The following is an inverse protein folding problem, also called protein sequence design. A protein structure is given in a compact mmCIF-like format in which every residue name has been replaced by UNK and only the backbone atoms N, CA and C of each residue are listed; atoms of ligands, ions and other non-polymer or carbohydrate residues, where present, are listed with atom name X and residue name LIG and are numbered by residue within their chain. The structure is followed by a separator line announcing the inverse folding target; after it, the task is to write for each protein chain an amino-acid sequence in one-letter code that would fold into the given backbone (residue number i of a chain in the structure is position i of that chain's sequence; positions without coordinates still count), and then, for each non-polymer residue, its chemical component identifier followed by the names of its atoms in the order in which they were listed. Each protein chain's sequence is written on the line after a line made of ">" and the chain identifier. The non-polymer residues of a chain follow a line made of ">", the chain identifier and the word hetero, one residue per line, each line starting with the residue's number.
data_IF_951638131580
#
_entry.id   IF_951638131580
#
_cell.length_a   1.000
_cell.length_b   1.000
_cell.length_c   1.000
_cell.angle_alpha   90.00
_cell.angle_beta   90.00
_cell.angle_gamma   90.00
#
_symmetry.space_group_name_H-M   'P 1'
#
loop_
_entity.id
_entity.type
_entity.pdbx_description
1 polymer ?
#
# COMPACT_ATOMS: atom_id res chain seq x y z
N UNK A 1 -18.67 17.50 -1.04
CA UNK A 1 -18.08 17.46 0.69
C UNK A 1 -16.75 16.75 -0.55
N UNK A 2 -15.86 17.33 0.31
CA UNK A 2 -14.81 17.17 0.14
C UNK A 2 -14.53 15.49 0.93
N UNK A 3 -13.94 14.81 -0.25
CA UNK A 3 -13.62 13.81 0.45
C UNK A 3 -12.18 13.58 1.43
N UNK A 4 -12.73 12.79 2.04
CA UNK A 4 -11.19 12.35 3.04
C UNK A 4 -9.99 11.83 2.65
N UNK A 5 -9.15 11.84 2.35
CA UNK A 5 -8.24 11.38 1.73
C UNK A 5 -7.18 10.23 2.59
N UNK A 6 -7.67 9.27 2.55
CA UNK A 6 -7.05 7.75 3.29
C UNK A 6 -5.94 6.72 2.34
N UNK A 7 -4.72 7.17 3.40
CA UNK A 7 -3.11 6.72 2.49
C UNK A 7 -3.07 5.40 3.35
N UNK A 8 -3.37 3.97 2.71
CA UNK A 8 -3.06 2.75 3.48
C UNK A 8 -1.86 2.09 2.53
N UNK A 9 -0.71 2.13 3.90
CA UNK A 9 0.77 1.19 3.63
C UNK A 9 0.68 -0.01 4.18
N UNK A 10 0.69 -1.01 2.75
CA UNK A 10 1.13 -2.61 3.07
C UNK A 10 2.40 -3.35 2.48
N UNK A 11 3.10 -3.88 3.53
CA UNK A 11 4.38 -4.86 2.78
C UNK A 11 4.13 -6.03 2.91
N UNK A 12 3.66 -6.94 3.65
CA UNK A 12 3.65 -8.24 3.76
C UNK A 12 2.16 -8.58 3.34
N UNK A 13 2.06 -10.45 2.92
CA UNK A 13 1.06 -11.25 2.86
C UNK A 13 -0.09 -11.03 3.82
N UNK A 14 0.45 -11.02 5.18
CA UNK A 14 -0.30 -11.05 6.40
C UNK A 14 -1.31 -9.47 6.42
N UNK A 15 -0.74 -8.28 6.14
CA UNK A 15 -1.14 -7.46 5.85
C UNK A 15 -1.89 -6.87 5.01
N UNK A 16 -1.84 -7.78 3.75
CA UNK A 16 -3.03 -7.59 2.73
C UNK A 16 -4.17 -8.40 3.33
N UNK A 17 -4.01 -10.04 3.62
CA UNK A 17 -4.77 -10.52 4.14
C UNK A 17 -5.65 -10.15 4.85
N UNK A 18 -5.05 -9.64 6.14
CA UNK A 18 -5.63 -9.05 7.31
C UNK A 18 -6.45 -7.71 6.49
N UNK A 19 -6.20 -6.65 6.05
CA UNK A 19 -6.52 -5.68 5.60
C UNK A 19 -7.86 -5.89 4.60
N UNK A 20 -7.28 -6.96 3.81
CA UNK A 20 -8.88 -6.54 2.18
C UNK A 20 -9.88 -6.28 2.49
N UNK A 21 -10.71 -6.61 3.54
CA UNK A 21 -12.09 -5.72 3.70
C UNK A 21 -12.24 -4.78 4.31
N UNK A 22 -11.02 -4.17 4.66
CA UNK A 22 -11.01 -2.81 4.69
C UNK A 22 -10.59 -1.49 3.54
N UNK A 23 -9.85 -2.80 2.99
CA UNK A 23 -9.73 -1.54 1.68
C UNK A 23 -10.68 -1.73 0.60
N UNK A 24 -11.74 -3.11 0.82
CA UNK A 24 -12.65 -2.94 -0.08
C UNK A 24 -13.98 -1.62 0.12
N UNK A 25 -13.96 -1.80 1.54
CA UNK A 25 -14.63 -0.53 2.33
C UNK A 25 -14.28 0.38 1.75
N UNK A 26 -13.10 1.14 2.52
CA UNK A 26 -12.56 2.75 1.71
C UNK A 26 -12.65 2.48 0.36
N UNK A 27 -12.51 1.77 -0.52
CA UNK A 27 -12.56 1.94 -1.97
C UNK A 27 -14.05 2.42 -2.52
N UNK A 28 -15.17 1.49 -1.93
CA UNK A 28 -16.49 2.02 -1.75
C UNK A 28 -17.10 2.53 -1.35
N UNK A 29 -16.45 3.80 -0.53
CA UNK A 29 -16.98 4.91 0.36
C UNK A 29 -17.22 6.14 -0.60
N UNK A 30 -18.59 6.54 -0.65
CA UNK A 30 -18.66 7.95 -1.42
C UNK A 30 -17.80 8.98 -0.33
N UNK A 31 -17.56 9.08 0.62
CA UNK A 31 -17.04 10.08 1.30
C UNK A 31 -15.53 10.10 1.92
N UNK A 32 -14.88 8.92 1.12
CA UNK A 32 -13.45 8.72 1.27
C UNK A 32 -12.39 8.43 -0.88
N UNK A 33 -10.98 9.26 -0.40
CA UNK A 33 -10.43 8.96 -1.54
C UNK A 33 -9.42 7.91 -0.74
N UNK A 34 -9.20 6.47 -1.15
CA UNK A 34 -8.51 5.66 -0.80
C UNK A 34 -7.50 5.76 -1.30
N UNK A 35 -6.13 5.92 -1.00
CA UNK A 35 -4.48 5.66 -1.56
C UNK A 35 -4.19 4.88 -0.95
N UNK A 36 -3.51 3.51 -1.92
CA UNK A 36 -3.20 2.69 -1.08
C UNK A 36 -1.70 2.38 -2.12
N UNK A 37 -0.77 2.13 -1.12
CA UNK A 37 0.90 1.94 -1.26
C UNK A 37 1.03 0.90 -0.79
N UNK A 38 1.87 -0.27 -1.59
CA UNK A 38 2.41 -1.24 -1.43
C UNK A 38 4.37 -0.98 -1.07
N UNK A 39 5.03 -1.14 0.08
CA UNK A 39 6.04 -1.11 0.19
C UNK A 39 6.91 -1.69 -0.95
N UNK A 40 6.72 -2.97 -1.16
CA UNK A 40 7.57 -3.94 -2.60
C UNK A 40 8.75 -4.45 -1.80
N UNK A 41 9.13 -4.35 -0.09
CA UNK A 41 9.79 -4.72 0.38
C UNK A 41 10.19 -6.43 0.27
N UNK A 42 9.29 -7.32 -0.38
CA UNK A 42 9.82 -8.32 -1.19
C UNK A 42 9.44 -8.64 -2.07
N UNK A 43 10.61 -9.13 -2.74
CA UNK A 43 11.03 -9.45 -4.27
C UNK A 43 10.08 -10.54 -4.90
N UNK A 44 9.19 -11.28 -4.50
CA UNK A 44 8.43 -12.30 -5.10
C UNK A 44 6.93 -11.24 -5.07
N UNK A 45 6.73 -10.42 -6.16
CA UNK A 45 6.16 -9.49 -6.99
C UNK A 45 4.84 -10.84 -6.79
N UNK A 46 5.12 -11.77 -8.25
CA UNK A 46 4.51 -12.39 -8.40
C UNK A 46 3.48 -13.10 -7.34
N UNK A 47 4.33 -13.60 -5.99
CA UNK A 47 3.45 -14.20 -5.35
C UNK A 47 2.12 -13.34 -4.62
N UNK A 48 2.39 -11.51 -4.24
CA UNK A 48 2.13 -11.13 -3.89
C UNK A 48 0.70 -10.90 -4.57
N UNK A 49 0.73 -10.65 -6.02
CA UNK A 49 0.10 -10.27 -7.07
C UNK A 49 -1.58 -11.33 -7.06
N UNK A 50 -1.37 -12.85 -6.74
CA UNK A 50 -1.98 -13.45 -6.64
C UNK A 50 -2.65 -13.48 -5.49
N UNK A 51 -2.77 -13.09 -4.04
CA UNK A 51 -3.60 -12.61 -3.13
C UNK A 51 -4.03 -11.24 -3.56
N UNK A 52 -3.87 -10.06 -4.12
CA UNK A 52 -4.63 -8.96 -4.69
C UNK A 52 -5.68 -9.46 -5.45
N UNK A 53 -5.49 -10.36 -6.50
CA UNK A 53 -6.62 -11.61 -7.41
C UNK A 53 -7.54 -12.21 -6.62
N UNK A 54 -7.03 -13.00 -5.74
CA UNK A 54 -7.71 -14.14 -5.18
C UNK A 54 -8.96 -13.25 -4.32
N UNK A 55 -8.44 -12.23 -3.50
CA UNK A 55 -9.31 -10.93 -2.99
C UNK A 55 -10.35 -10.50 -3.23
N UNK A 56 -9.51 -10.21 -4.48
CA UNK A 56 -11.08 -9.16 -4.95
C UNK A 56 -10.04 -7.89 -5.16
N UNK A 57 -8.84 -7.67 -4.58
CA UNK A 57 -8.66 -6.05 -4.51
C UNK A 57 -7.71 -5.74 -5.99
N UNK A 58 -8.00 -4.81 -5.98
CA UNK A 58 -7.31 -3.50 -7.06
C UNK A 58 -5.93 -3.50 -6.83
N UNK A 59 -5.06 -3.17 -7.99
CA UNK A 59 -3.73 -2.47 -7.58
C UNK A 59 -3.19 -1.79 -6.78
N UNK A 60 -2.42 -1.76 -5.84
CA UNK A 60 -2.09 -0.09 -5.64
C UNK A 60 -1.26 1.10 -6.69
N UNK A 61 -1.82 1.61 -5.80
CA UNK A 61 -1.52 3.21 -6.54
C UNK A 61 -0.13 3.86 -6.88
N UNK A 62 0.72 3.23 -5.82
CA UNK A 62 2.36 3.65 -5.47
C UNK A 62 2.39 2.08 -5.24
N UNK A 63 4.04 2.00 -5.93
CA UNK A 63 5.05 0.89 -4.97
C UNK A 63 6.01 1.68 -4.53
N UNK A 64 6.74 1.01 -3.59
CA UNK A 64 8.39 2.11 -3.29
C UNK A 64 9.25 1.28 -3.33
N UNK A 65 8.87 -0.55 -4.35
CA UNK A 65 10.56 -0.93 -4.23
C UNK A 65 11.50 -1.12 -3.38
N UNK A 66 11.12 -1.23 -2.03
CA UNK A 66 11.82 -1.14 -0.83
C UNK A 66 12.41 -2.03 -0.63
N UNK A 67 13.36 -2.84 -1.48
CA UNK A 67 13.48 -4.11 -1.39
C UNK A 67 15.20 -4.04 -0.68
N UNK A 68 15.65 -4.39 0.15
CA UNK A 68 16.95 -4.26 0.64
C UNK A 68 18.16 -5.43 1.03
N UNK A 69 19.01 -5.54 0.83
CA UNK A 69 19.69 -6.62 1.55
C UNK A 69 19.59 -6.94 3.18
N UNK A 70 19.21 -6.41 4.20
CA UNK A 70 18.41 -6.51 5.22
C UNK A 70 17.96 -5.65 5.54
N UNK A 71 16.93 -6.00 6.97
CA UNK A 71 16.05 -5.42 7.46
C UNK A 71 15.99 -4.09 7.63
N UNK A 72 17.12 -3.30 8.14
CA UNK A 72 17.90 -1.82 8.36
C UNK A 72 17.94 -0.93 6.78
N UNK A 73 18.43 -1.87 5.98
CA UNK A 73 18.12 -0.92 4.76
C UNK A 73 17.07 -1.03 3.94
N UNK A 74 16.12 -1.61 3.84
CA UNK A 74 14.81 -1.85 3.47
C UNK A 74 14.19 -0.78 4.62
N UNK A 75 14.13 -1.20 6.18
CA UNK A 75 13.61 0.07 6.65
C UNK A 75 14.00 1.32 6.07
N UNK A 76 15.07 2.17 6.01
CA UNK A 76 15.64 2.99 6.15
C UNK A 76 15.16 3.40 3.81
N UNK A 77 14.93 2.56 2.90
CA UNK A 77 14.51 2.57 1.55
C UNK A 77 12.71 3.00 1.98
N UNK A 78 11.90 2.04 2.49
CA UNK A 78 10.92 2.47 2.66
C UNK A 78 10.29 3.91 3.53
N UNK A 79 11.04 4.79 4.48
CA UNK A 79 11.40 6.02 4.92
C UNK A 79 11.70 7.01 3.72
N UNK A 80 12.65 6.28 2.99
CA UNK A 80 12.75 7.75 1.80
C UNK A 80 12.03 7.29 0.86
N UNK A 81 11.71 6.48 0.65
CA UNK A 81 10.68 6.14 -0.37
C UNK A 81 9.40 6.90 -0.48
N UNK A 82 8.99 6.20 0.83
CA UNK A 82 7.58 7.13 1.09
C UNK A 82 7.79 8.24 1.12
N UNK A 83 8.37 9.12 1.78
CA UNK A 83 8.28 11.10 1.96
C UNK A 83 7.83 11.49 0.92
N UNK A 84 8.22 11.03 -0.69
CA UNK A 84 7.61 11.80 -2.15
C UNK A 84 6.33 12.16 -2.45
N UNK A 85 5.75 10.37 -1.70
CA UNK A 85 4.43 9.96 -2.16
C UNK A 85 3.80 10.90 -1.18
N UNK A 86 3.78 10.95 0.63
CA UNK A 86 3.56 11.42 1.70
C UNK A 86 3.01 13.61 0.86
N UNK A 87 3.90 13.97 0.62
CA UNK A 87 3.97 15.18 0.14
C UNK A 87 3.07 15.68 -1.72
N UNK A 88 2.87 14.38 -2.01
CA UNK A 88 2.25 14.41 -3.65
C UNK A 88 0.95 14.11 -3.09
N UNK A 89 0.70 13.16 -2.57
CA UNK A 89 -0.88 12.91 -1.90
C UNK A 89 -1.27 13.66 -0.59
N UNK A 90 -0.51 13.92 0.28
CA UNK A 90 -0.81 14.72 1.63
C UNK A 90 -2.55 13.80 1.45
N UNK A 91 -2.36 13.02 2.42
CA UNK A 91 -3.69 12.42 2.80
C UNK A 91 -3.83 12.98 4.36
N UNK A 92 -5.24 12.83 4.66
CA UNK A 92 -5.45 13.43 5.86
C UNK A 92 -5.47 12.42 7.25
#
# INVERSE_FOLDING_TARGET
>A
MTKLKVLTVVGTRPEIIRLSRVLVALDNSDAIEHILVHTGQNYDYELNQIFFEDLGLRKPDYFLNAAGKNATITAGQILINIDPVLEEVNPD
#
